data_IF_153181883170
#
_entry.id   IF_153181883170
#
_cell.length_a   1.000
_cell.length_b   1.000
_cell.length_c   1.000
_cell.angle_alpha   90.00
_cell.angle_beta   90.00
_cell.angle_gamma   90.00
#
_symmetry.space_group_name_H-M   'P 1'
#
loop_
_entity.id
_entity.type
_entity.pdbx_description
1 polymer ?
#
# COMPACT_ATOMS: atom_id res chain seq x y z
N UNK A 1 12.91 -5.42 -6.27
CA UNK A 1 13.73 -4.42 -6.28
C UNK A 1 13.46 -3.80 -7.65
N UNK A 2 13.65 -2.90 -8.12
CA UNK A 2 14.06 -1.81 -8.93
C UNK A 2 15.70 -1.57 -9.53
N UNK A 3 15.71 -1.91 -10.36
CA UNK A 3 17.02 -1.09 -11.14
C UNK A 3 16.90 -0.48 -12.68
N UNK A 4 17.24 0.48 -12.07
CA UNK A 4 16.93 1.82 -13.48
C UNK A 4 15.82 1.93 -14.16
N UNK A 5 14.76 1.73 -13.26
CA UNK A 5 13.42 1.49 -13.95
C UNK A 5 12.69 3.22 -14.37
N UNK A 6 12.42 2.95 -15.28
CA UNK A 6 11.51 3.77 -16.64
C UNK A 6 10.49 3.79 -16.81
N UNK A 7 9.24 4.69 -16.92
CA UNK A 7 7.79 4.57 -17.12
C UNK A 7 7.56 5.75 -17.71
N UNK A 8 7.21 5.54 -18.78
CA UNK A 8 6.39 6.34 -19.71
C UNK A 8 4.72 6.13 -19.64
N UNK A 9 4.16 6.93 -19.97
CA UNK A 9 2.30 7.44 -20.48
C UNK A 9 2.72 8.04 -21.61
N UNK A 10 2.61 7.53 -22.99
CA UNK A 10 2.98 8.35 -24.20
C UNK A 10 4.37 9.26 -24.09
N UNK A 11 4.31 10.32 -24.37
CA UNK A 11 5.59 11.27 -23.90
C UNK A 11 6.14 11.72 -22.99
N UNK A 12 4.87 11.20 -21.95
CA UNK A 12 4.99 12.14 -19.96
C UNK A 12 5.91 10.46 -19.62
N UNK A 13 7.14 11.00 -19.00
CA UNK A 13 8.00 10.16 -18.12
C UNK A 13 7.29 10.39 -16.95
N UNK A 14 6.80 9.55 -16.27
CA UNK A 14 6.75 9.47 -14.77
C UNK A 14 7.15 8.97 -13.43
N UNK A 15 8.21 7.87 -14.20
CA UNK A 15 9.61 7.16 -13.51
C UNK A 15 10.58 7.34 -14.00
N UNK A 16 12.09 8.14 -13.64
CA UNK A 16 13.34 8.22 -14.07
C UNK A 16 14.26 7.32 -13.40
N UNK A 17 14.78 6.19 -13.99
CA UNK A 17 15.60 5.47 -12.83
C UNK A 17 15.29 5.39 -11.73
N UNK A 18 14.30 4.78 -11.62
CA UNK A 18 14.09 4.51 -9.95
C UNK A 18 14.86 3.29 -10.14
N UNK A 19 15.81 3.27 -8.78
CA UNK A 19 16.51 2.06 -7.97
C UNK A 19 16.02 2.08 -6.69
N UNK A 20 15.95 1.15 -5.98
CA UNK A 20 15.10 1.11 -4.56
C UNK A 20 14.73 -0.53 -4.76
N UNK A 21 15.44 -0.96 -3.47
CA UNK A 21 15.22 -2.82 -2.72
C UNK A 21 14.42 -2.26 -1.86
N UNK A 22 13.20 -3.14 -1.70
CA UNK A 22 12.59 -3.41 -0.50
C UNK A 22 12.73 -4.38 0.07
N UNK A 23 12.76 -4.92 1.64
CA UNK A 23 13.23 -5.65 2.25
C UNK A 23 12.10 -6.44 2.94
N UNK A 24 12.05 -7.78 3.67
CA UNK A 24 11.08 -8.45 4.53
C UNK A 24 10.97 -7.48 5.77
N UNK A 25 9.61 -7.39 5.98
CA UNK A 25 9.49 -6.91 7.42
C UNK A 25 9.71 -5.42 7.38
N UNK A 26 9.73 -4.70 5.89
CA UNK A 26 10.15 -2.81 6.08
C UNK A 26 9.19 -2.39 6.05
N UNK A 27 8.57 -1.31 7.05
CA UNK A 27 7.89 -0.66 6.45
C UNK A 27 8.02 0.91 5.69
N UNK A 28 8.08 0.70 4.38
CA UNK A 28 8.58 2.00 3.40
C UNK A 28 7.61 2.95 3.34
N UNK A 29 7.78 3.73 3.74
CA UNK A 29 6.97 5.12 3.48
C UNK A 29 7.18 5.97 2.23
N UNK A 30 6.51 6.12 1.28
CA UNK A 30 7.04 6.73 -0.15
C UNK A 30 6.05 8.23 -0.03
N UNK A 31 6.57 9.53 0.00
CA UNK A 31 6.16 10.78 0.33
C UNK A 31 6.91 11.23 -0.99
N UNK A 32 6.02 12.76 -0.92
CA UNK A 32 6.71 14.10 -1.97
C UNK A 32 5.06 14.63 -2.42
N UNK A 33 5.43 15.41 -3.69
CA UNK A 33 4.10 16.10 -3.95
C UNK A 33 3.21 15.56 -4.56
N UNK A 34 1.86 16.21 -4.91
CA UNK A 34 1.19 15.19 -6.32
C UNK A 34 1.90 15.77 -7.51
N UNK A 35 1.77 13.99 -8.38
CA UNK A 35 2.46 13.84 -9.67
C UNK A 35 3.49 13.70 -9.48
N UNK A 36 4.26 13.32 -8.25
CA UNK A 36 6.12 13.32 -8.23
C UNK A 36 6.35 11.35 -8.81
N UNK A 37 5.02 10.73 -8.60
CA UNK A 37 5.14 9.17 -9.16
C UNK A 37 4.81 7.91 -8.10
N UNK A 38 4.76 8.64 -7.14
CA UNK A 38 4.33 7.59 -5.88
C UNK A 38 4.12 6.54 -6.28
N UNK A 39 2.51 6.74 -6.70
CA UNK A 39 1.22 5.26 -7.16
C UNK A 39 1.77 4.67 -8.09
N UNK A 40 2.62 5.65 -9.07
CA UNK A 40 3.22 4.75 -9.89
C UNK A 40 4.03 4.01 -9.62
N UNK A 41 4.82 3.89 -8.87
CA UNK A 41 6.19 3.02 -8.42
C UNK A 41 5.39 1.78 -7.48
N UNK A 42 3.69 1.91 -6.70
CA UNK A 42 3.98 1.07 -5.99
C UNK A 42 2.90 0.25 -7.11
N UNK A 43 1.75 0.79 -7.97
CA UNK A 43 1.26 -0.09 -9.18
C UNK A 43 2.33 -0.89 -10.44
N UNK A 44 3.51 -0.43 -10.26
CA UNK A 44 4.18 -1.34 -11.11
C UNK A 44 4.69 -2.76 -9.96
N UNK A 45 4.82 -2.51 -8.66
CA UNK A 45 4.76 -3.61 -7.61
C UNK A 45 4.21 -4.96 -8.34
N UNK A 46 3.21 -4.70 -8.38
CA UNK A 46 1.73 -5.41 -8.21
C UNK A 46 1.61 -5.48 -9.72
N UNK A 47 1.98 -5.15 -10.80
CA UNK A 47 1.81 -5.13 -12.17
C UNK A 47 0.58 -4.00 -12.70
N UNK A 48 -0.14 -3.78 -11.92
CA UNK A 48 -1.19 -2.96 -12.59
C UNK A 48 -0.36 -1.81 -13.96
N UNK A 49 1.10 -1.48 -13.50
CA UNK A 49 1.26 -0.62 -14.46
C UNK A 49 2.79 -1.73 -15.26
N UNK A 50 3.11 -1.90 -16.06
CA UNK A 50 4.31 -2.02 -16.59
C UNK A 50 5.35 -1.08 -16.72
N UNK A 51 6.71 -1.33 -16.64
CA UNK A 51 7.38 -0.58 -16.45
C UNK A 51 7.60 -0.56 -18.10
N UNK A 52 8.44 0.98 -18.53
CA UNK A 52 8.73 0.73 -19.90
C UNK A 52 10.17 -0.07 -20.28
N UNK A 53 11.45 0.20 -19.00
CA UNK A 53 12.33 0.14 -19.18
C UNK A 53 12.95 -0.28 -18.13
N UNK A 54 14.61 -0.77 -17.90
CA UNK A 54 14.62 -1.25 -16.64
C UNK A 54 14.04 -2.61 -15.88
N UNK A 55 14.76 -3.09 -15.30
CA UNK A 55 14.27 -4.21 -14.74
C UNK A 55 13.49 -4.41 -13.20
N UNK A 56 12.57 -5.22 -12.89
CA UNK A 56 11.60 -4.75 -11.75
C UNK A 56 11.31 -6.49 -11.58
N UNK A 57 12.41 -6.66 -10.05
CA UNK A 57 11.52 -8.30 -9.60
C UNK A 57 10.93 -7.97 -8.20
N UNK A 58 10.08 -8.72 -8.17
CA UNK A 58 9.30 -9.13 -7.06
C UNK A 58 8.88 -10.50 -6.43
N UNK A 59 9.64 -10.75 -5.32
CA UNK A 59 9.25 -11.71 -4.86
C UNK A 59 10.06 -13.55 -6.22
N UNK A 60 11.01 -13.05 -6.81
CA UNK A 60 11.89 -13.63 -6.97
C UNK A 60 11.76 -13.90 -8.86
N UNK A 61 10.57 -12.88 -8.98
CA UNK A 61 9.97 -12.69 -10.76
C UNK A 61 10.15 -11.58 -11.43
N UNK A 62 10.99 -11.54 -12.14
CA UNK A 62 10.93 -10.33 -13.30
C UNK A 62 10.04 -9.76 -13.82
N UNK A 63 9.42 -8.81 -13.50
CA UNK A 63 8.42 -8.17 -14.17
C UNK A 63 8.05 -7.81 -15.71
N UNK A 64 9.37 -7.41 -15.85
CA UNK A 64 9.97 -7.18 -17.27
C UNK A 64 9.76 -8.05 -18.28
N UNK A 65 9.88 -9.48 -17.75
CA UNK A 65 9.81 -10.66 -18.56
C UNK A 65 8.11 -10.83 -19.07
N UNK A 66 7.66 -10.75 -20.03
CA UNK A 66 6.40 -11.24 -20.59
C UNK A 66 5.73 -12.30 -20.19
N UNK A 67 6.95 -13.69 -19.95
CA UNK A 67 6.44 -14.80 -19.37
C UNK A 67 6.01 -14.54 -17.90
N UNK A 68 6.36 -13.57 -17.05
CA UNK A 68 5.62 -13.71 -16.17
C UNK A 68 4.05 -14.08 -15.68
N UNK A 69 3.92 -14.80 -15.00
CA UNK A 69 2.51 -14.81 -14.59
C UNK A 69 2.00 -13.87 -13.18
N UNK A 70 1.32 -12.74 -14.00
CA UNK A 70 1.27 -11.52 -12.92
C UNK A 70 0.22 -12.40 -11.87
N UNK A 71 -0.79 -13.28 -11.76
CA UNK A 71 -1.17 -14.18 -11.02
C UNK A 71 -0.72 -14.72 -9.64
N UNK A 72 0.44 -14.92 -10.13
CA UNK A 72 1.52 -15.63 -9.04
C UNK A 72 1.59 -14.38 -8.22
N UNK A 73 1.96 -12.96 -8.37
CA UNK A 73 2.56 -11.73 -8.40
C UNK A 73 1.46 -11.13 -7.14
N UNK A 74 0.08 -10.86 -7.79
CA UNK A 74 -1.25 -10.83 -7.31
C UNK A 74 -1.47 -11.12 -6.09
N UNK A 75 -1.15 -12.10 -6.40
CA UNK A 75 -1.32 -13.81 -4.74
C UNK A 75 -0.76 -13.21 -3.72
N UNK A 76 0.64 -13.14 -4.22
CA UNK A 76 1.56 -12.94 -2.77
C UNK A 76 1.59 -11.06 -2.63
N UNK A 77 1.11 -10.26 -3.27
CA UNK A 77 1.47 -9.01 -2.76
C UNK A 77 0.09 -8.42 -2.93
N UNK A 78 0.01 -8.06 -1.78
CA UNK A 78 -1.94 -7.22 -1.64
C UNK A 78 -1.77 -5.92 -2.13
N UNK A 79 -3.12 -5.42 -2.57
CA UNK A 79 -3.34 -3.68 -2.54
C UNK A 79 -4.26 -3.50 -1.83
N UNK A 80 -4.27 -2.23 -1.08
CA UNK A 80 -5.27 -1.58 -0.80
C UNK A 80 -5.23 -0.08 -1.16
N UNK A 81 -6.42 0.28 -2.01
CA UNK A 81 -6.34 1.56 -2.95
C UNK A 81 -7.22 2.59 -1.41
N UNK A 82 -6.78 4.43 -2.67
CA UNK A 82 -7.68 5.40 -2.13
C UNK A 82 -8.70 5.00 -2.11
N UNK A 83 -9.60 4.32 -3.05
CA UNK A 83 -11.17 3.90 -3.34
C UNK A 83 -11.37 2.59 -2.51
N UNK A 84 -12.04 2.19 -1.80
CA UNK A 84 -12.39 0.73 -1.17
C UNK A 84 -12.09 -0.19 -1.98
N UNK A 85 -12.98 -0.12 -2.96
CA UNK A 85 -12.99 -1.08 -4.29
C UNK A 85 -13.90 -1.87 -4.06
N UNK A 86 -14.68 -2.38 -2.80
CA UNK A 86 -15.51 -3.36 -2.44
C UNK A 86 -16.72 -3.86 -3.61
N UNK A 87 -16.73 -5.38 -3.35
CA UNK A 87 -17.73 -5.64 -4.31
C UNK A 87 -19.18 -5.22 -3.35
N UNK A 88 -19.96 -4.58 -4.08
CA UNK A 88 -21.32 -3.79 -3.11
C UNK A 88 -22.33 -5.01 -3.66
N UNK A 89 -22.15 -5.85 -4.23
CA UNK A 89 -22.99 -7.22 -3.96
C UNK A 89 -22.96 -7.93 -3.31
N UNK A 90 -21.76 -7.99 -2.66
CA UNK A 90 -21.41 -9.04 -1.38
C UNK A 90 -21.29 -8.34 -0.09
N UNK A 91 -21.59 -8.86 1.04
CA UNK A 91 -21.88 -8.49 2.10
C UNK A 91 -20.29 -8.49 2.69
N UNK A 92 -19.72 -7.89 3.96
CA UNK A 92 -18.60 -7.81 4.45
C UNK A 92 -17.52 -9.24 4.29
N UNK A 93 -18.16 -9.96 4.95
CA UNK A 93 -17.58 -11.22 5.03
C UNK A 93 -17.28 -11.87 3.83
N UNK A 94 -18.23 -11.74 2.95
CA UNK A 94 -18.15 -12.27 1.34
C UNK A 94 -17.18 -11.25 1.03
N UNK A 95 -16.89 -10.38 1.15
CA UNK A 95 -15.58 -9.90 0.47
C UNK A 95 -14.37 -9.92 1.21
N UNK A 96 -14.34 -10.18 2.31
CA UNK A 96 -13.11 -10.89 2.99
C UNK A 96 -12.69 -12.61 2.04
N UNK A 97 -13.92 -13.32 1.81
CA UNK A 97 -13.38 -14.53 1.95
C UNK A 97 -13.13 -15.17 0.30
N UNK A 98 -13.86 -14.16 -0.64
CA UNK A 98 -14.20 -14.44 -1.88
C UNK A 98 -12.73 -15.16 -2.74
N UNK A 99 -11.98 -14.16 -1.82
CA UNK A 99 -9.91 -14.38 -2.82
C UNK A 99 -9.35 -15.70 -2.51
N UNK A 100 -9.99 -16.09 -1.08
CA UNK A 100 -9.09 -17.26 -0.44
C UNK A 100 -9.85 -18.44 -1.26
N UNK A 101 -11.37 -18.40 -1.16
CA UNK A 101 -11.81 -19.22 -1.57
C UNK A 101 -11.79 -19.56 -3.21
N UNK A 102 -11.92 -18.52 -3.88
CA UNK A 102 -12.11 -18.93 -5.70
C UNK A 102 -10.39 -18.83 -6.15
N UNK A 103 -9.35 -18.40 -5.40
CA UNK A 103 -8.14 -18.21 -5.87
C UNK A 103 -7.02 -18.80 -5.25
N UNK A 104 -7.43 -18.89 -4.17
CA UNK A 104 -6.42 -19.82 -3.08
C UNK A 104 -7.07 -21.87 -3.45
N UNK A 105 -8.03 -21.58 -3.69
CA UNK A 105 -9.18 -22.74 -3.45
C UNK A 105 -8.64 -23.51 -2.03
N UNK A 106 -9.35 -22.49 -1.34
CA UNK A 106 -8.98 -23.05 0.65
C UNK A 106 -10.08 -23.51 0.64
N UNK A 107 -10.23 -24.28 2.10
CA UNK A 107 -11.50 -24.42 2.54
C UNK A 107 -11.98 -23.95 3.13
N UNK A 108 -13.39 -23.82 2.90
CA UNK A 108 -14.99 -22.66 3.16
C UNK A 108 -14.63 -22.02 4.17
N UNK A 109 -15.30 -23.07 5.29
CA UNK A 109 -15.10 -23.11 6.79
C UNK A 109 -14.00 -22.60 7.30
N UNK A 110 -12.65 -22.91 7.25
CA UNK A 110 -11.28 -22.44 7.47
C UNK A 110 -11.40 -21.02 6.98
N UNK A 111 -11.43 -20.52 6.03
CA UNK A 111 -11.65 -19.06 5.36
C UNK A 111 -12.54 -18.45 6.11
N UNK A 112 -13.47 -18.54 6.34
CA UNK A 112 -14.78 -17.88 6.86
C UNK A 112 -14.77 -17.59 8.94
N UNK A 113 -13.73 -18.46 9.29
CA UNK A 113 -13.20 -18.48 10.55
C UNK A 113 -12.16 -17.27 10.41
N UNK A 114 -11.10 -17.49 9.85
CA UNK A 114 -10.29 -16.36 9.49
C UNK A 114 -11.15 -15.19 9.06
N UNK A 115 -11.72 -15.03 8.47
CA UNK A 115 -12.16 -13.80 7.75
C UNK A 115 -13.09 -13.17 9.36
N UNK A 116 -13.21 -13.74 10.14
CA UNK A 116 -13.97 -13.34 11.17
C UNK A 116 -12.84 -12.97 12.01
N UNK A 117 -12.05 -13.65 12.01
CA UNK A 117 -10.34 -13.02 13.42
C UNK A 117 -10.23 -11.64 12.70
N UNK A 118 -10.00 -11.71 11.18
CA UNK A 118 -9.55 -10.50 10.25
C UNK A 118 -10.36 -9.36 10.92
N UNK A 119 -11.91 -9.79 10.65
CA UNK A 119 -12.73 -8.44 11.29
C UNK A 119 -12.57 -8.00 13.04
N UNK A 120 -12.62 -8.65 13.78
CA UNK A 120 -12.19 -8.52 14.88
C UNK A 120 -11.08 -8.11 15.27
N UNK A 121 -9.91 -8.17 14.48
CA UNK A 121 -8.75 -7.65 14.42
C UNK A 121 -8.54 -6.13 13.60
N UNK A 122 -9.81 -5.55 12.65
CA UNK A 122 -10.20 -4.37 12.20
C UNK A 122 -11.13 -4.01 13.39
N UNK A 123 -11.86 -4.35 14.40
CA UNK A 123 -12.90 -3.54 14.83
C UNK A 123 -14.02 -3.72 14.10
N UNK A 124 -14.64 -4.70 13.48
CA UNK A 124 -15.48 -4.65 12.59
C UNK A 124 -16.32 -6.15 13.00
N UNK A 125 -16.37 -7.15 13.63
CA UNK A 125 -17.28 -8.21 13.94
C UNK A 125 -18.16 -8.49 13.60
N UNK A 126 -18.93 -7.10 14.39
CA UNK A 126 -20.76 -7.16 14.32
C UNK A 126 -21.01 -6.85 12.76
N UNK A 127 -19.86 -6.34 11.85
CA UNK A 127 -20.14 -6.04 10.99
C UNK A 127 -20.46 -6.67 9.34
N UNK A 128 -20.12 -8.25 9.67
CA UNK A 128 -19.66 -9.05 9.20
C UNK A 128 -20.80 -9.66 7.73
N UNK A 129 -22.62 -9.53 8.46
CA UNK A 129 -23.23 -9.57 7.21
C UNK A 129 -23.34 -8.34 6.34
N UNK A 130 -23.45 -6.96 7.16
CA UNK A 130 -23.62 -5.53 6.32
C UNK A 130 -23.03 -5.74 5.13
N UNK A 131 -23.85 -5.07 3.83
CA UNK A 131 -23.09 -4.28 2.79
C UNK A 131 -22.54 -3.14 2.48
N UNK A 132 -21.32 -3.11 2.27
CA UNK A 132 -20.51 -1.94 1.80
C UNK A 132 -21.38 -0.54 1.76
N UNK A 133 -22.44 -0.43 1.10
CA UNK A 133 -23.74 0.76 1.42
C UNK A 133 -23.74 1.01 2.60
N UNK A 134 -24.00 0.26 3.58
CA UNK A 134 -23.97 0.03 5.21
C UNK A 134 -22.74 0.86 5.75
N UNK A 135 -21.79 1.25 5.36
CA UNK A 135 -20.80 1.57 6.41
C UNK A 135 -20.26 2.35 6.03
N UNK A 136 -19.39 3.50 6.92
CA UNK A 136 -18.65 4.03 6.74
C UNK A 136 -17.76 4.58 5.88
N UNK A 137 -16.69 5.33 5.63
CA UNK A 137 -15.58 5.85 4.71
C UNK A 137 -14.54 4.69 5.75
N UNK A 138 -14.13 5.14 6.45
CA UNK A 138 -13.34 3.97 7.58
C UNK A 138 -13.53 2.89 7.71
N UNK A 139 -14.93 2.49 7.79
CA UNK A 139 -15.30 1.11 8.08
C UNK A 139 -15.14 0.56 6.58
N UNK A 140 -15.33 0.92 5.64
CA UNK A 140 -15.15 0.29 4.22
C UNK A 140 -13.24 0.03 3.94
N UNK A 141 -12.94 0.90 4.27
CA UNK A 141 -11.30 1.24 4.12
C UNK A 141 -10.88 -0.07 5.22
N UNK A 142 -10.92 -0.14 6.32
CA UNK A 142 -10.74 -1.13 7.70
C UNK A 142 -11.25 -2.92 6.88
N UNK A 143 -12.36 -2.71 6.37
CA UNK A 143 -12.60 -3.82 5.11
C UNK A 143 -11.79 -4.78 4.00
N UNK A 144 -11.59 -3.17 2.86
CA UNK A 144 -10.62 -3.39 2.24
C UNK A 144 -9.07 -3.96 2.69
N UNK A 145 -8.81 -3.51 3.62
CA UNK A 145 -7.64 -4.04 4.32
C UNK A 145 -7.81 -5.36 4.88
N UNK A 146 -8.68 -5.39 5.79
CA UNK A 146 -8.62 -7.36 5.99
C UNK A 146 -9.40 -7.98 5.00
N UNK A 147 -9.54 -8.10 3.32
CA UNK A 147 -9.66 -8.66 2.27
C UNK A 147 -8.49 -8.46 1.85
N UNK A 148 -7.06 -8.02 1.88
CA UNK A 148 -6.14 -7.82 1.03
C UNK A 148 -5.40 -8.79 2.52
N UNK A 149 -5.15 -8.81 3.46
CA UNK A 149 -4.49 -9.86 4.29
C UNK A 149 -5.39 -10.76 4.15
N UNK A 150 -6.24 -11.59 3.84
CA UNK A 150 -7.05 -12.30 4.17
C UNK A 150 -5.80 -13.50 2.72
N UNK A 151 -5.75 -12.87 2.24
CA UNK A 151 -4.54 -13.91 0.65
C UNK A 151 -3.58 -13.98 1.44
N UNK A 152 -2.89 -13.78 3.01
CA UNK A 152 -1.82 -14.37 3.64
C UNK A 152 -1.10 -13.46 2.54
N UNK A 153 -0.40 -12.33 2.20
CA UNK A 153 0.49 -11.71 1.14
C UNK A 153 1.71 -11.63 1.90
N UNK A 154 3.12 -11.53 1.42
CA UNK A 154 3.93 -11.73 1.61
C UNK A 154 4.23 -10.12 2.13
N UNK A 155 3.44 -8.95 1.23
CA UNK A 155 3.73 -7.50 1.18
C UNK A 155 2.56 -6.76 1.13
N UNK A 156 1.89 -5.89 1.37
CA UNK A 156 0.99 -5.25 1.12
C UNK A 156 1.34 -3.53 0.48
N UNK A 157 0.58 -3.56 -0.06
CA UNK A 157 0.74 -2.23 -0.81
C UNK A 157 -0.34 -0.96 -0.40
N UNK A 158 0.03 0.17 -0.10
CA UNK A 158 -1.13 1.36 0.52
C UNK A 158 -1.00 1.97 -0.54
N UNK A 159 -2.07 2.51 -1.27
CA UNK A 159 -1.78 3.85 -2.18
C UNK A 159 -3.02 5.03 -1.57
N UNK A 160 -2.51 5.71 -0.63
CA UNK A 160 -3.10 7.10 0.06
C UNK A 160 -4.28 6.28 0.45
N UNK A 161 -4.31 5.76 1.58
CA UNK A 161 -5.54 5.07 2.12
C UNK A 161 -5.97 5.70 2.85
N UNK A 162 -5.77 6.67 2.96
CA UNK A 162 -6.86 7.73 3.98
C UNK A 162 -7.51 8.89 3.21
N UNK A 163 -6.77 9.13 1.99
CA UNK A 163 -7.44 10.24 0.91
C UNK A 163 -8.55 10.83 1.17
N UNK A 164 -9.25 9.15 0.90
CA UNK A 164 -10.98 9.32 0.86
C UNK A 164 -11.66 9.57 1.81
N UNK A 165 -11.37 9.96 3.28
CA UNK A 165 -12.05 9.38 4.16
C UNK A 165 -11.83 11.40 5.20
N UNK A 166 -13.01 10.95 5.55
CA UNK A 166 -12.84 11.94 6.77
C UNK A 166 -12.12 11.98 7.83
N UNK A 167 -11.77 13.10 8.37
CA UNK A 167 -10.47 13.37 9.74
C UNK A 167 -10.92 12.66 10.54
N UNK A 168 -12.15 12.80 11.10
CA UNK A 168 -12.13 11.76 12.19
C UNK A 168 -12.29 10.49 11.79
N UNK A 169 -11.88 9.59 10.67
CA UNK A 169 -12.12 8.34 10.73
C UNK A 169 -10.88 7.78 10.38
N UNK A 170 -9.41 9.18 10.24
CA UNK A 170 -8.25 8.60 9.58
C UNK A 170 -7.58 7.68 10.88
N UNK A 171 -7.79 8.16 11.63
CA UNK A 171 -7.34 7.46 13.06
C UNK A 171 -7.69 5.50 13.34
N UNK A 172 -8.57 5.59 13.20
CA UNK A 172 -9.33 3.88 13.23
C UNK A 172 -8.52 3.12 11.72
N UNK A 173 -7.77 3.61 10.86
CA UNK A 173 -7.52 2.92 9.70
C UNK A 173 -5.82 3.13 9.96
N UNK A 174 -5.85 4.02 10.33
CA UNK A 174 -3.71 4.15 11.05
C UNK A 174 -3.30 3.13 11.67
N UNK A 175 -4.33 3.11 12.93
CA UNK A 175 -4.41 2.01 14.13
C UNK A 175 -4.11 0.42 13.20
N UNK A 176 -5.06 0.21 12.77
CA UNK A 176 -5.43 -1.05 12.02
C UNK A 176 -3.72 -1.32 11.28
N UNK A 177 -2.97 -0.24 10.26
CA UNK A 177 -1.88 0.15 9.65
C UNK A 177 -0.87 -0.33 10.40
N UNK A 178 -0.68 0.33 11.79
CA UNK A 178 -0.08 0.23 12.87
C UNK A 178 0.02 -1.23 13.15
N UNK A 179 -0.83 -1.83 13.90
CA UNK A 179 -0.82 -3.33 14.21
C UNK A 179 -0.32 -4.42 12.95
N UNK A 180 -0.52 -4.11 11.81
CA UNK A 180 -0.21 -4.86 10.73
C UNK A 180 1.20 -4.45 10.77
N UNK A 181 1.95 -3.33 10.84
CA UNK A 181 3.36 -3.00 10.88
C UNK A 181 4.04 -3.82 12.24
N UNK A 182 3.31 -3.70 13.38
CA UNK A 182 4.25 -4.53 14.47
C UNK A 182 3.90 -6.21 14.62
N UNK A 183 3.23 -6.58 13.66
CA UNK A 183 3.15 -8.01 12.89
C UNK A 183 4.59 -8.53 12.32
N UNK A 184 5.36 -7.21 12.06
CA UNK A 184 6.15 -7.58 10.75
C UNK A 184 5.75 -8.17 9.42
N UNK A 185 4.51 -7.19 9.29
CA UNK A 185 4.49 -7.22 7.72
C UNK A 185 5.36 -6.39 6.92
N UNK A 186 6.04 -6.83 5.57
CA UNK A 186 6.20 -5.89 4.85
C UNK A 186 5.68 -4.54 3.93
N UNK A 187 5.13 -3.35 4.31
CA UNK A 187 4.43 -3.01 3.86
C UNK A 187 4.95 -1.53 2.80
N UNK A 188 4.66 -1.43 1.89
CA UNK A 188 4.98 -0.01 1.51
C UNK A 188 3.54 1.07 1.12
N UNK A 189 3.91 1.97 1.52
CA UNK A 189 2.62 2.91 2.06
C UNK A 189 3.17 4.38 1.34
N UNK A 190 2.18 5.19 0.16
CA UNK A 190 2.16 6.33 0.03
C UNK A 190 1.27 6.92 0.41
N UNK A 191 1.56 7.94 1.64
CA UNK A 191 0.69 8.40 2.36
C UNK A 191 1.11 10.31 2.32
N UNK A 192 0.25 10.96 2.87
CA UNK A 192 -0.01 12.18 3.18
C UNK A 192 0.15 12.72 4.41
N UNK A 193 -0.32 11.37 5.60
CA UNK A 193 0.20 11.23 6.80
C UNK A 193 1.40 11.36 7.68
N UNK A 194 2.24 12.42 7.80
CA UNK A 194 3.47 12.71 7.98
C UNK A 194 3.57 11.59 9.49
N UNK A 195 2.47 12.04 10.45
CA UNK A 195 2.52 10.97 11.69
C UNK A 195 2.51 9.56 11.73
N UNK A 196 1.77 9.30 10.50
CA UNK A 196 2.19 7.57 10.46
C UNK A 196 3.56 7.56 10.06
N UNK A 197 4.11 7.92 8.75
CA UNK A 197 5.18 7.93 8.56
C UNK A 197 6.20 8.30 9.14
N UNK A 198 6.20 8.89 10.51
CA UNK A 198 7.89 9.33 11.37
C UNK A 198 7.24 8.02 11.61
N UNK A 199 6.30 7.65 12.57
CA UNK A 199 6.56 7.13 13.76
C UNK A 199 5.80 5.65 13.63
N UNK A 200 5.65 5.17 12.43
CA UNK A 200 5.02 3.46 11.84
C UNK A 200 6.35 3.55 10.69
N UNK A 201 6.97 4.16 9.93
CA UNK A 201 7.74 3.68 8.41
C UNK A 201 8.78 3.93 9.57
N UNK A 202 9.43 2.37 9.10
CA UNK A 202 11.12 2.32 9.55
C UNK A 202 12.25 2.83 8.37
N UNK A 203 11.38 3.69 6.72
CA UNK A 203 12.30 3.98 5.77
C UNK A 203 11.37 4.70 4.95
N UNK A 204 11.87 5.58 5.04
CA UNK A 204 11.19 6.81 4.14
C UNK A 204 12.02 7.26 3.07
N UNK A 205 11.29 7.09 1.83
CA UNK A 205 11.93 7.36 0.45
C UNK A 205 10.58 8.44 -0.53
N UNK A 206 11.81 9.72 -0.67
CA UNK A 206 10.77 11.00 -1.18
C UNK A 206 11.35 11.08 -2.28
N UNK A 207 10.26 11.06 -2.99
CA UNK A 207 9.73 11.09 -4.53
C UNK A 207 9.69 12.90 -5.18
N UNK A 208 10.17 13.45 -5.78
CA UNK A 208 9.63 14.85 -6.35
C UNK A 208 10.01 14.61 -8.14
N UNK A 209 9.64 14.92 -9.26
CA UNK A 209 9.54 15.14 -10.47
C UNK A 209 9.78 13.68 -11.07
N UNK A 210 8.99 12.09 -10.53
CA UNK A 210 9.75 11.23 -11.40
C UNK A 210 10.95 10.04 -10.31
N UNK A 211 11.16 10.53 -9.51
CA UNK A 211 12.69 10.67 -8.92
C UNK A 211 12.75 10.54 -6.82
N UNK A 212 13.34 9.16 -6.66
CA UNK A 212 13.97 9.55 -5.57
C UNK A 212 14.98 10.36 -5.25
N UNK A 213 14.82 11.15 -4.58
CA UNK A 213 15.99 12.42 -3.90
C UNK A 213 16.31 12.14 -2.87
N UNK A 214 15.26 11.50 -1.53
CA UNK A 214 15.67 10.60 -0.80
C UNK A 214 15.55 9.17 -0.11
N UNK A 215 16.47 8.39 -0.15
CA UNK A 215 15.58 6.88 0.37
C UNK A 215 16.78 7.12 1.99
N UNK A 216 16.13 6.97 3.16
CA UNK A 216 16.77 6.88 4.53
C UNK A 216 15.64 5.82 4.98
N UNK A 217 16.82 5.15 5.91
CA UNK A 217 16.21 4.52 7.37
C UNK A 217 16.27 5.40 8.41
N UNK A 218 16.96 6.56 8.34
CA UNK A 218 16.80 7.42 9.75
C UNK A 218 15.29 8.55 9.40
N UNK A 219 14.54 8.09 9.71
CA UNK A 219 13.56 8.56 9.42
C UNK A 219 12.87 9.60 10.56
N UNK A 220 13.95 9.95 11.79
CA UNK A 220 13.83 11.25 12.85
C UNK A 220 14.55 12.25 11.98
N UNK A 221 15.64 12.06 11.23
CA UNK A 221 16.74 13.27 10.58
C UNK A 221 15.74 13.45 9.34
N UNK A 222 14.84 13.09 8.62
CA UNK A 222 14.56 13.14 7.37
C UNK A 222 13.03 14.13 7.85
N UNK A 223 12.73 14.24 9.25
CA UNK A 223 11.61 14.96 9.28
C UNK A 223 12.61 16.08 9.87
N UNK A 224 12.95 16.04 10.81
CA UNK A 224 13.49 16.76 11.60
C UNK A 224 15.21 17.86 11.44
N UNK A 225 15.49 17.52 10.52
CA UNK A 225 16.60 17.81 9.54
C UNK A 225 17.15 17.73 8.23
N UNK A 226 16.10 17.67 7.18
CA UNK A 226 16.11 17.08 5.92
C UNK A 226 17.43 17.64 5.07
N UNK A 227 18.15 16.53 4.65
CA UNK A 227 19.31 17.88 4.17
C UNK A 227 19.32 18.14 2.74
N UNK A 228 18.00 17.27 2.15
CA UNK A 228 17.74 17.60 0.34
C UNK A 228 17.34 18.80 0.70
N UNK A 229 16.91 19.99 -0.22
CA UNK A 229 16.40 21.01 -0.52
C UNK A 229 15.12 20.89 -1.10
N UNK A 230 14.50 19.69 -1.56
CA UNK A 230 13.18 19.68 -2.28
C UNK A 230 12.76 19.26 -0.93
N UNK A 231 13.16 18.40 -0.01
CA UNK A 231 12.61 17.77 1.02
C UNK A 231 12.63 18.67 2.16
N UNK A 232 13.12 19.69 2.74
CA UNK A 232 13.31 20.52 3.22
C UNK A 232 11.97 21.93 2.99
N UNK A 233 11.97 21.75 1.71
CA UNK A 233 11.05 22.47 1.07
C UNK A 233 9.27 22.09 1.25
N UNK A 234 9.36 20.68 0.88
CA UNK A 234 7.74 19.88 1.14
C UNK A 234 7.52 19.99 2.44
N UNK A 235 8.44 19.61 3.16
CA UNK A 235 8.09 19.25 4.66
C UNK A 235 7.41 20.59 5.17
N UNK A 236 8.55 21.90 4.95
CA UNK A 236 7.76 23.05 5.75
C UNK A 236 6.87 23.34 5.25
N UNK A 237 6.44 22.75 3.96
CA UNK A 237 5.41 23.78 3.48
C UNK A 237 3.79 22.60 4.41
N UNK A 238 4.27 21.50 4.78
CA UNK A 238 3.30 20.43 5.13
C UNK A 238 3.21 20.60 6.84
N UNK A 239 3.97 21.01 7.66
CA UNK A 239 4.43 21.12 8.99
C UNK A 239 3.78 22.31 9.44
N UNK A 240 3.31 23.50 8.69
CA UNK A 240 2.95 25.15 8.79
C UNK A 240 1.65 25.03 8.10
N UNK A 241 0.57 24.40 8.13
CA UNK A 241 -0.75 23.92 7.86
C UNK A 241 -1.15 22.88 8.98
#
# INVERSE_FOLDING_TARGET
>A
EFHDVNKYFGKFQALKNINLTIDRGEVVTIIGPSGSGKSTVLRCINGLERITSGQLIVNDFDLADKKTDMNRIRKNVGMVFQHFNLYANKNVLQNITLGPELVLKRDKAEVEQEARDLLKMVGLESKADSFPGELSGGQQQRVAIARSLAMKPKAILFDEPTSALDPEMIGDVLDVMQKIAEQGMTMVVVTHEMGFARHVGNRIVFMDDGKILVDSTDVNQFFDDPQEPRAKEFISKIINH
#
